data_IF_569370735149
#
_entry.id   IF_569370735149
#
_cell.length_a   1.000
_cell.length_b   1.000
_cell.length_c   1.000
_cell.angle_alpha   90.00
_cell.angle_beta   90.00
_cell.angle_gamma   90.00
#
_symmetry.space_group_name_H-M   'P 1'
#
loop_
_entity.id
_entity.type
_entity.pdbx_description
1 polymer ?
#
# COMPACT_ATOMS: atom_id res chain seq x y z
N UNK A 1 27.11 -2.83 11.26
CA UNK A 1 26.23 -1.44 11.10
C UNK A 1 25.27 -1.48 10.14
N UNK A 2 23.90 -1.21 10.33
CA UNK A 2 22.69 -1.54 9.45
C UNK A 2 23.01 -0.04 8.81
N UNK A 3 23.17 -0.06 7.67
CA UNK A 3 23.28 1.41 6.51
C UNK A 3 21.86 1.93 6.60
N UNK A 4 21.83 3.05 7.08
CA UNK A 4 20.84 3.59 7.14
C UNK A 4 20.13 3.94 5.67
N UNK A 5 19.63 3.34 4.92
CA UNK A 5 18.67 3.05 3.53
C UNK A 5 17.94 4.04 3.36
N UNK A 6 17.61 5.08 2.26
CA UNK A 6 16.71 6.24 2.51
C UNK A 6 15.42 5.19 1.44
N UNK A 7 15.82 4.18 0.86
CA UNK A 7 14.46 3.72 0.28
C UNK A 7 14.12 2.11 0.57
N UNK A 8 13.19 2.07 -0.03
CA UNK A 8 12.38 0.81 1.04
C UNK A 8 11.12 -0.13 0.07
N UNK A 9 10.78 -0.88 0.00
CA UNK A 9 9.09 -1.63 -0.47
C UNK A 9 8.77 -2.80 0.12
N UNK A 10 7.25 -3.00 0.06
CA UNK A 10 6.95 -3.87 0.23
C UNK A 10 7.07 -4.96 -0.42
N UNK A 11 7.03 -6.15 -0.39
CA UNK A 11 7.09 -7.19 -1.41
C UNK A 11 5.97 -8.00 -0.74
N UNK A 12 4.68 -8.77 -1.43
CA UNK A 12 4.20 -9.85 -0.94
C UNK A 12 5.13 -11.06 -1.54
N UNK A 13 5.47 -11.93 -0.69
CA UNK A 13 6.72 -13.18 -1.01
C UNK A 13 7.20 -13.81 -0.16
N UNK A 14 6.86 -15.34 -0.17
CA UNK A 14 7.36 -16.20 1.12
C UNK A 14 9.28 -15.82 1.58
N UNK A 15 9.54 -15.51 0.78
CA UNK A 15 10.98 -15.36 1.05
C UNK A 15 11.69 -14.02 0.83
N UNK A 16 12.81 -13.75 1.44
CA UNK A 16 13.36 -12.86 1.06
C UNK A 16 14.39 -12.82 -0.24
N UNK A 17 14.24 -11.64 -1.14
CA UNK A 17 14.10 -11.81 -2.43
C UNK A 17 15.85 -11.56 -2.39
N UNK A 18 16.84 -12.64 -2.75
CA UNK A 18 18.38 -12.45 -3.54
C UNK A 18 18.31 -11.67 -4.94
N UNK A 19 17.70 -12.03 -5.80
CA UNK A 19 17.47 -11.68 -7.18
C UNK A 19 16.46 -10.82 -7.51
N UNK A 20 16.95 -9.95 -8.84
CA UNK A 20 15.71 -9.52 -9.72
C UNK A 20 14.65 -10.21 -9.65
N UNK A 21 14.46 -11.47 -10.09
CA UNK A 21 13.37 -12.54 -10.56
C UNK A 21 12.69 -12.59 -9.73
N UNK A 22 12.91 -12.44 -8.05
CA UNK A 22 12.44 -12.64 -6.96
C UNK A 22 11.65 -11.47 -6.88
N UNK A 23 11.84 -10.52 -7.69
CA UNK A 23 10.45 -9.06 -7.07
C UNK A 23 9.57 -9.52 -8.37
N UNK A 24 10.25 -9.73 -9.34
CA UNK A 24 9.20 -9.95 -10.42
C UNK A 24 8.00 -10.93 -10.16
N UNK A 25 8.64 -12.05 -9.10
CA UNK A 25 7.66 -13.00 -8.85
C UNK A 25 6.57 -12.18 -7.50
N UNK A 26 7.17 -11.63 -7.14
CA UNK A 26 6.33 -11.22 -5.46
C UNK A 26 4.48 -11.18 -6.23
N UNK A 27 4.01 -11.11 -5.51
CA UNK A 27 2.08 -10.82 -6.12
C UNK A 27 2.07 -9.45 -6.24
N UNK A 28 2.33 -8.88 -7.30
CA UNK A 28 1.80 -7.76 -8.25
C UNK A 28 0.51 -6.86 -7.30
N UNK A 29 -0.61 -8.10 -7.43
CA UNK A 29 -1.97 -7.67 -7.15
C UNK A 29 -2.43 -6.77 -6.09
N UNK A 30 -1.47 -7.92 -5.17
CA UNK A 30 -1.86 -7.72 -3.53
C UNK A 30 -0.84 -6.04 -3.21
N UNK A 31 0.26 -6.26 -4.19
CA UNK A 31 1.11 -4.83 -3.59
C UNK A 31 0.37 -3.49 -4.31
N UNK A 32 -0.31 -3.76 -5.63
CA UNK A 32 -1.00 -2.95 -5.74
C UNK A 32 -2.46 -2.39 -5.12
N UNK A 33 -2.72 -3.27 -4.49
CA UNK A 33 -4.09 -3.27 -3.59
C UNK A 33 -3.37 -2.40 -2.25
N UNK A 34 -2.53 -2.85 -1.97
CA UNK A 34 -1.58 -2.13 -0.50
C UNK A 34 -1.57 -0.54 -1.13
N UNK A 35 -1.19 -0.40 -2.47
CA UNK A 35 -0.52 0.90 -3.18
C UNK A 35 -2.16 2.05 -2.87
N UNK A 36 -3.43 1.07 -3.55
CA UNK A 36 -4.87 1.71 -2.82
C UNK A 36 -4.92 1.98 -1.76
N UNK A 37 -4.60 1.19 -1.46
CA UNK A 37 -5.27 0.89 0.93
C UNK A 37 -4.49 2.29 1.46
N UNK A 38 -3.03 2.68 0.68
CA UNK A 38 -2.14 4.18 1.64
C UNK A 38 -3.06 5.12 0.70
N UNK A 39 -3.31 4.97 -0.18
CA UNK A 39 -4.00 5.93 -1.38
C UNK A 39 -5.01 7.01 -0.12
N UNK A 40 -5.70 5.48 0.16
CA UNK A 40 -7.23 6.03 0.34
C UNK A 40 -7.19 6.82 1.88
N UNK A 41 -6.14 6.28 2.41
CA UNK A 41 -5.31 6.48 3.86
C UNK A 41 -4.54 8.29 4.24
N UNK A 42 -4.99 8.66 2.89
CA UNK A 42 -4.24 9.84 2.68
C UNK A 42 -2.56 9.91 2.67
N UNK A 43 -1.73 8.82 1.91
CA UNK A 43 -0.07 8.24 2.02
C UNK A 43 -0.08 8.38 0.21
N UNK A 44 0.17 9.64 -0.10
CA UNK A 44 0.93 9.81 -1.55
C UNK A 44 1.89 8.61 -1.68
N UNK A 45 1.67 7.65 -2.77
CA UNK A 45 2.48 6.58 -3.32
C UNK A 45 2.10 6.81 -4.76
N UNK A 46 3.68 6.37 -5.45
CA UNK A 46 3.40 5.85 -7.13
C UNK A 46 3.29 4.41 -6.92
N UNK A 47 1.81 3.95 -7.30
CA UNK A 47 2.26 2.25 -7.53
C UNK A 47 2.98 1.60 -8.06
N UNK A 48 3.33 0.59 -7.71
CA UNK A 48 4.31 -0.50 -8.58
C UNK A 48 5.90 0.39 -8.63
N UNK A 49 5.84 1.00 -7.42
CA UNK A 49 7.45 1.64 -7.49
C UNK A 49 8.07 1.77 -6.11
N UNK A 50 9.48 1.71 -6.20
CA UNK A 50 9.64 2.01 -4.87
C UNK A 50 10.00 2.86 -4.21
N UNK A 51 9.69 3.10 -2.71
CA UNK A 51 9.68 4.10 -1.79
C UNK A 51 10.58 5.21 -1.54
N UNK A 52 10.95 6.52 -1.29
CA UNK A 52 11.87 7.08 -0.93
C UNK A 52 11.54 7.83 0.03
N UNK A 53 12.74 8.04 1.04
CA UNK A 53 12.40 9.02 1.63
C UNK A 53 13.35 10.04 1.78
N UNK A 54 12.92 11.08 1.28
CA UNK A 54 14.32 12.68 1.16
C UNK A 54 14.11 13.38 2.27
N UNK A 55 15.30 14.06 2.71
CA UNK A 55 15.29 15.32 3.64
C UNK A 55 14.49 16.26 4.06
N UNK A 56 13.14 16.14 3.02
CA UNK A 56 12.28 16.63 3.67
C UNK A 56 10.76 16.24 4.38
N UNK A 57 11.19 14.74 4.85
CA UNK A 57 10.53 13.87 5.80
C UNK A 57 11.14 14.31 6.77
N UNK A 58 9.88 14.17 8.10
CA UNK A 58 10.58 14.61 9.56
C UNK A 58 9.57 13.09 10.33
N UNK A 59 10.02 12.77 11.02
CA UNK A 59 8.98 11.85 12.05
C UNK A 59 7.85 11.50 12.25
N UNK A 60 6.97 12.54 12.09
CA UNK A 60 5.90 12.56 11.92
C UNK A 60 5.41 12.21 10.64
N UNK A 61 6.17 12.17 9.80
CA UNK A 61 5.57 11.63 8.39
C UNK A 61 5.93 10.60 8.37
N UNK A 62 6.72 10.16 9.21
CA UNK A 62 6.72 8.58 8.99
C UNK A 62 6.02 7.63 10.55
N UNK A 63 5.57 8.48 11.36
CA UNK A 63 4.30 8.16 12.13
C UNK A 63 3.21 7.93 11.18
N UNK A 64 2.84 8.85 10.45
CA UNK A 64 1.86 8.97 9.48
C UNK A 64 1.57 7.95 8.68
N UNK A 65 2.85 7.58 7.70
CA UNK A 65 2.77 6.72 7.43
C UNK A 65 3.00 5.27 7.47
N UNK A 66 3.51 4.76 8.91
CA UNK A 66 3.26 3.81 9.82
C UNK A 66 1.91 3.67 10.39
N UNK A 67 1.28 4.00 10.74
CA UNK A 67 -0.37 4.30 11.01
C UNK A 67 -1.51 3.65 9.96
N UNK A 68 -1.19 4.58 8.25
CA UNK A 68 -1.51 4.29 7.56
C UNK A 68 -1.01 3.05 6.64
N UNK A 69 -0.28 2.40 7.18
CA UNK A 69 0.14 1.08 6.44
C UNK A 69 -0.68 -0.18 7.38
N UNK A 70 -0.61 0.44 8.64
CA UNK A 70 -1.52 -0.79 9.33
C UNK A 70 -2.68 -1.12 9.46
N UNK A 71 -3.52 0.50 9.22
CA UNK A 71 -4.79 0.01 9.09
C UNK A 71 -5.11 -0.50 7.48
N UNK A 72 -4.07 -0.03 6.66
CA UNK A 72 -3.95 -0.95 4.99
C UNK A 72 -3.91 -2.48 5.07
N UNK A 73 -3.13 -2.51 5.79
CA UNK A 73 -3.06 -3.98 6.37
C UNK A 73 -4.12 -4.55 7.03
N UNK A 74 -4.79 -4.01 7.85
CA UNK A 74 -6.48 -4.58 8.50
C UNK A 74 -7.32 -4.44 7.67
N UNK A 75 -7.50 -3.42 6.86
CA UNK A 75 -8.60 -3.09 6.06
C UNK A 75 -8.30 -2.65 4.88
N UNK A 76 -7.90 -4.27 3.89
CA UNK A 76 -7.41 -3.82 2.53
C UNK A 76 -8.46 -3.11 1.54
N UNK A 77 -8.41 -2.33 0.73
CA UNK A 77 -9.15 -2.03 0.02
C UNK A 77 -10.21 -2.68 -0.49
N UNK A 78 -11.36 -3.00 -0.41
CA UNK A 78 -12.31 -4.15 -1.01
C UNK A 78 -13.29 -4.31 0.27
N UNK A 79 -12.51 -3.95 1.58
CA UNK A 79 -13.71 -4.03 2.68
C UNK A 79 -15.03 -3.61 2.97
N UNK A 80 -14.61 -1.97 1.99
CA UNK A 80 -16.15 -1.18 2.29
C UNK A 80 -16.87 -1.25 0.87
N UNK A 81 -17.80 -2.25 1.93
CA UNK A 81 -19.23 -2.67 1.00
C UNK A 81 -19.68 -1.00 0.19
N UNK A 82 -19.81 -1.58 -0.85
CA UNK A 82 -21.06 -0.66 -1.43
C UNK A 82 -22.13 -0.56 -1.28
N UNK A 83 -22.14 0.42 -0.51
CA UNK A 83 -23.79 0.16 -0.31
C UNK A 83 -24.49 0.18 -1.20
N UNK A 84 -25.15 -0.84 -1.48
CA UNK A 84 -26.36 -0.95 -2.38
C UNK A 84 -27.25 0.23 -2.38
N UNK A 85 -27.20 1.62 -3.60
CA UNK A 85 -28.02 2.30 -3.82
C UNK A 85 -29.29 1.33 -3.78
N UNK A 86 -30.48 2.46 -3.00
CA UNK A 86 -31.99 1.84 -2.81
C UNK A 86 -32.65 1.47 -4.43
N UNK A 87 -33.25 0.24 -4.14
CA UNK A 87 -33.71 -0.34 -5.24
C UNK A 87 -34.31 0.37 -6.64
N UNK A 88 -34.54 -0.50 -7.58
CA UNK A 88 -35.49 0.29 -8.66
C UNK A 88 -36.67 0.21 -8.45
N UNK A 89 -37.30 1.69 -8.53
CA UNK A 89 -38.31 1.59 -8.96
C UNK A 89 -38.96 1.38 -10.54
N UNK A 90 -39.52 -0.06 -10.42
CA UNK A 90 -40.30 0.06 -11.70
C UNK A 90 -42.32 1.38 -11.36
N UNK A 91 -42.20 1.67 -12.08
CA UNK A 91 -43.72 2.17 -12.37
C UNK A 91 -43.95 1.73 -13.93
N UNK A 92 -45.13 0.94 -13.74
CA UNK A 92 -46.25 0.41 -14.76
C UNK A 92 -46.63 1.96 -15.62
#
# INVERSE_FOLDING_TARGET
MATAGSLWQVLHIDQPPERYADLLAADQAAHLELDRALLANGINVIPGLRRFVSMAHSDDHFETTALALDRACKEPAGSHSRAAGPGTRSNG
#
